data_IF_352117516282
#
_entry.id   IF_352117516282
#
_cell.length_a   1.000
_cell.length_b   1.000
_cell.length_c   1.000
_cell.angle_alpha   90.00
_cell.angle_beta   90.00
_cell.angle_gamma   90.00
#
_symmetry.space_group_name_H-M   'P 1'
#
loop_
_entity.id
_entity.type
_entity.pdbx_description
1 polymer ?
#
# COMPACT_ATOMS: atom_id res chain seq x y z
N UNK A 1 -16.30 -4.79 21.40
CA UNK A 1 -16.47 -4.64 19.86
C UNK A 1 -17.48 -5.79 18.67
N UNK A 2 -18.64 -5.20 18.85
CA UNK A 2 -19.42 -5.72 17.58
C UNK A 2 -18.46 -5.62 16.58
N UNK A 3 -18.08 -5.86 15.74
CA UNK A 3 -17.41 -6.17 14.88
C UNK A 3 -18.51 -6.02 13.58
N UNK A 4 -18.37 -5.78 12.15
CA UNK A 4 -19.60 -5.70 11.81
C UNK A 4 -18.75 -6.75 10.55
N UNK A 5 -20.00 -7.52 10.92
CA UNK A 5 -19.67 -8.89 10.01
C UNK A 5 -20.41 -8.68 8.48
N UNK A 6 -19.31 -8.52 7.81
CA UNK A 6 -19.63 -8.28 6.34
C UNK A 6 -19.66 -9.17 5.70
N UNK A 7 -20.45 -9.89 5.26
CA UNK A 7 -21.07 -11.07 4.48
C UNK A 7 -20.78 -10.80 2.83
N UNK A 8 -19.36 -10.74 2.59
CA UNK A 8 -18.97 -10.05 1.30
C UNK A 8 -18.01 -11.82 0.94
N UNK A 9 -18.42 -12.31 -0.01
CA UNK A 9 -17.44 -13.17 -0.41
C UNK A 9 -16.09 -12.60 -1.38
N UNK A 10 -15.21 -13.17 -0.83
CA UNK A 10 -14.08 -12.58 -1.56
C UNK A 10 -13.81 -13.39 -2.86
N UNK A 11 -13.74 -12.82 -4.28
CA UNK A 11 -13.27 -13.93 -4.88
C UNK A 11 -11.45 -14.29 -5.73
N UNK A 12 -10.65 -12.89 -5.13
CA UNK A 12 -9.43 -12.96 -5.20
C UNK A 12 -8.67 -12.07 -4.38
N UNK A 13 -7.56 -12.69 -3.68
CA UNK A 13 -6.65 -12.16 -2.73
C UNK A 13 -5.11 -11.86 -3.09
N UNK A 14 -5.21 -10.78 -2.89
CA UNK A 14 -3.84 -10.26 -3.21
C UNK A 14 -2.75 -9.66 -1.83
N UNK A 15 -1.40 -9.83 -2.00
CA UNK A 15 -0.98 -9.59 -0.75
C UNK A 15 0.93 -8.60 -1.74
N UNK A 16 1.49 -7.55 -0.65
CA UNK A 16 2.65 -7.52 -1.42
C UNK A 16 3.73 -8.90 -0.74
N UNK A 17 4.81 -8.61 -1.28
CA UNK A 17 5.68 -9.54 -1.03
C UNK A 17 6.30 -9.62 0.80
N UNK A 18 5.62 -8.46 1.11
CA UNK A 18 6.13 -8.12 2.70
C UNK A 18 5.76 -9.16 3.81
N UNK A 19 6.32 -9.65 4.89
CA UNK A 19 5.86 -10.71 5.46
C UNK A 19 4.81 -10.02 5.73
N UNK A 20 4.63 -8.96 7.08
CA UNK A 20 3.56 -7.95 7.43
C UNK A 20 2.35 -8.03 7.06
N UNK A 21 2.24 -7.55 5.30
CA UNK A 21 1.63 -7.87 4.59
C UNK A 21 0.42 -9.42 4.04
N UNK A 22 2.01 -10.74 4.29
CA UNK A 22 1.39 -11.49 3.98
C UNK A 22 0.50 -12.14 5.11
N UNK A 23 1.39 -12.13 6.48
CA UNK A 23 0.35 -12.60 7.60
C UNK A 23 -0.78 -12.14 8.23
N UNK A 24 -1.45 -10.07 7.44
CA UNK A 24 -2.23 -9.84 7.83
C UNK A 24 -3.04 -10.73 7.03
N UNK A 25 -3.33 -11.06 5.75
CA UNK A 25 -3.89 -11.21 4.90
C UNK A 25 -4.25 -13.22 5.48
N UNK A 26 -3.26 -13.58 5.65
CA UNK A 26 -3.24 -15.14 6.69
C UNK A 26 -4.22 -15.04 6.95
N UNK A 27 -4.21 -14.00 8.59
CA UNK A 27 -5.15 -14.00 9.43
C UNK A 27 -6.64 -13.98 9.17
N UNK A 28 -7.02 -12.71 7.97
CA UNK A 28 -7.93 -12.39 7.31
C UNK A 28 -8.84 -13.49 6.90
N UNK A 29 -8.08 -14.31 6.12
CA UNK A 29 -8.61 -15.67 5.81
C UNK A 29 -8.79 -17.08 6.48
N UNK A 30 -8.14 -16.83 7.65
CA UNK A 30 -8.26 -17.87 8.32
C UNK A 30 -9.46 -17.31 8.92
N UNK A 31 -10.01 -15.97 9.25
CA UNK A 31 -11.36 -15.75 9.94
C UNK A 31 -12.64 -16.03 9.17
N UNK A 32 -12.42 -16.11 7.78
CA UNK A 32 -13.20 -15.76 6.80
C UNK A 32 -13.42 -17.67 6.23
N UNK A 33 -12.39 -18.38 6.53
CA UNK A 33 -12.15 -19.70 6.42
C UNK A 33 -12.05 -20.00 5.39
N UNK A 34 -11.22 -19.26 4.51
CA UNK A 34 -11.16 -18.57 3.22
C UNK A 34 -10.02 -19.99 2.67
N UNK A 35 -9.82 -20.71 1.79
CA UNK A 35 -8.58 -21.57 1.26
C UNK A 35 -8.30 -21.23 -0.09
N UNK A 36 -8.90 -20.06 -0.67
CA UNK A 36 -8.09 -19.77 -2.12
C UNK A 36 -6.76 -19.31 -2.16
N UNK A 37 -6.31 -19.64 -3.03
CA UNK A 37 -4.59 -19.61 -3.17
C UNK A 37 -4.52 -17.75 -3.39
N UNK A 38 -3.61 -17.29 -2.72
CA UNK A 38 -3.56 -15.74 -2.50
C UNK A 38 -2.67 -15.09 -3.80
N UNK A 39 -2.75 -14.37 -4.42
CA UNK A 39 -1.54 -13.73 -5.79
C UNK A 39 -0.75 -13.07 -4.70
N UNK A 40 0.91 -13.00 -4.73
CA UNK A 40 1.52 -12.28 -4.43
C UNK A 40 2.27 -11.20 -5.75
N UNK A 41 2.13 -9.92 -4.99
CA UNK A 41 3.03 -9.10 -6.11
C UNK A 41 3.88 -8.19 -5.34
N UNK A 42 5.01 -8.07 -5.63
CA UNK A 42 6.00 -7.21 -5.11
C UNK A 42 5.69 -5.53 -5.76
N UNK A 43 4.66 -4.96 -6.69
CA UNK A 43 3.93 -3.77 -6.66
C UNK A 43 3.54 -3.29 -5.70
N UNK A 44 3.05 -3.88 -4.84
CA UNK A 44 2.49 -3.63 -3.53
C UNK A 44 3.00 -3.52 -2.29
N UNK A 45 4.49 -3.68 -2.60
CA UNK A 45 5.58 -3.50 -1.83
C UNK A 45 5.36 -2.07 -1.25
N UNK A 46 5.88 -1.89 -0.05
CA UNK A 46 5.57 -0.86 1.10
C UNK A 46 6.69 0.80 -0.26
N UNK A 47 6.72 1.73 0.15
CA UNK A 47 7.72 2.54 -0.16
C UNK A 47 9.17 2.41 0.18
N UNK A 48 10.05 2.31 -0.79
CA UNK A 48 11.38 2.31 -0.04
C UNK A 48 11.70 3.75 -0.35
N UNK A 49 12.06 3.82 1.35
CA UNK A 49 12.48 4.89 1.77
C UNK A 49 14.06 4.91 2.19
N UNK A 50 14.90 4.62 1.39
CA UNK A 50 16.16 4.88 1.06
C UNK A 50 17.08 5.11 2.30
N UNK A 51 18.02 5.63 1.90
CA UNK A 51 18.88 5.67 3.80
C UNK A 51 18.24 5.65 4.67
N UNK A 52 17.20 6.37 4.59
CA UNK A 52 16.33 6.20 5.86
C UNK A 52 15.52 4.47 6.54
N UNK A 53 16.16 3.45 5.51
CA UNK A 53 15.59 2.40 5.98
C UNK A 53 16.22 2.29 7.39
N UNK A 54 15.51 1.51 8.07
CA UNK A 54 15.82 0.84 9.56
C UNK A 54 15.70 2.00 10.60
N UNK A 55 15.65 3.30 10.53
CA UNK A 55 15.57 4.22 11.27
C UNK A 55 13.97 4.93 11.89
N UNK A 56 14.38 4.57 13.00
CA UNK A 56 13.02 4.79 14.09
C UNK A 56 12.49 6.48 13.12
N UNK A 57 11.60 6.95 13.95
CA UNK A 57 11.02 8.83 13.56
C UNK A 57 11.75 9.40 13.89
N UNK A 58 12.20 9.34 15.10
CA UNK A 58 13.03 10.01 16.28
C UNK A 58 14.19 10.06 15.94
N UNK A 59 15.26 8.88 15.22
CA UNK A 59 16.23 8.97 14.51
C UNK A 59 15.99 9.79 13.58
N UNK A 60 15.37 9.78 12.60
CA UNK A 60 14.64 10.31 11.30
C UNK A 60 14.82 12.11 11.54
N UNK A 61 14.08 12.45 12.64
CA UNK A 61 14.01 13.76 13.23
C UNK A 61 15.47 14.32 13.31
N UNK A 62 16.22 13.74 14.50
CA UNK A 62 17.42 14.35 15.14
C UNK A 62 18.40 14.00 13.90
N UNK A 63 18.40 13.45 12.76
CA UNK A 63 19.50 13.25 11.30
C UNK A 63 19.20 14.45 10.36
N UNK A 64 17.83 14.61 10.20
CA UNK A 64 17.51 15.60 8.97
C UNK A 64 16.36 17.07 9.55
N UNK A 65 16.19 17.04 10.88
CA UNK A 65 14.85 17.95 11.20
C UNK A 65 13.61 17.23 10.93
N UNK A 66 12.65 17.68 11.44
CA UNK A 66 10.97 17.24 11.49
C UNK A 66 10.66 17.91 10.09
N UNK A 67 10.67 19.13 9.81
CA UNK A 67 10.32 19.41 8.38
C UNK A 67 10.58 18.80 7.14
N UNK A 68 11.75 18.01 7.33
CA UNK A 68 12.46 17.49 6.23
C UNK A 68 12.04 15.99 6.24
N UNK A 69 11.90 15.48 7.49
CA UNK A 69 11.03 14.00 7.24
C UNK A 69 9.65 14.09 7.09
N UNK A 70 8.79 15.37 7.53
CA UNK A 70 7.75 15.53 7.12
C UNK A 70 7.86 15.09 5.48
N UNK A 71 8.24 16.25 4.77
CA UNK A 71 8.21 16.48 3.48
C UNK A 71 8.74 14.80 2.65
N UNK A 72 10.10 14.41 3.25
CA UNK A 72 10.03 12.81 2.49
C UNK A 72 8.80 12.04 2.93
N UNK A 73 7.70 12.02 3.95
CA UNK A 73 6.75 11.25 4.15
C UNK A 73 5.88 11.86 3.24
N UNK A 74 5.59 12.96 2.50
CA UNK A 74 4.25 13.78 2.34
C UNK A 74 4.14 14.10 0.82
N UNK A 75 5.78 14.67 0.72
CA UNK A 75 6.08 15.26 -0.75
C UNK A 75 5.17 14.03 -2.04
N UNK A 76 4.77 14.15 -2.75
CA UNK A 76 4.69 13.58 -4.12
C UNK A 76 5.71 12.89 -4.59
N UNK A 77 6.88 13.63 -4.94
CA UNK A 77 8.35 13.65 -6.25
C UNK A 77 9.46 13.62 -5.53
N UNK A 78 9.41 13.65 -4.17
CA UNK A 78 10.74 13.67 -3.30
C UNK A 78 11.24 12.22 -2.92
N UNK A 79 12.44 12.24 -3.12
CA UNK A 79 12.93 10.80 -2.77
C UNK A 79 13.96 11.05 -1.67
N UNK A 80 13.79 10.37 -0.84
CA UNK A 80 15.20 10.52 0.44
C UNK A 80 16.75 9.90 -0.63
N UNK A 81 17.67 9.81 0.11
CA UNK A 81 18.91 9.62 -0.61
C UNK A 81 18.91 8.11 -0.70
N UNK A 82 19.69 7.77 -1.77
CA UNK A 82 19.60 6.36 -1.73
C UNK A 82 20.12 5.47 -1.11
N UNK A 83 19.95 4.28 -0.91
CA UNK A 83 20.74 3.52 0.19
C UNK A 83 21.12 2.74 -0.56
N UNK A 84 22.75 2.77 0.46
CA UNK A 84 24.04 1.80 -0.37
C UNK A 84 23.51 0.41 -0.47
N UNK A 85 24.04 -0.65 -1.62
CA UNK A 85 23.76 -1.78 -1.80
C UNK A 85 24.40 -2.84 -1.21
N UNK A 86 25.88 -2.07 -0.08
CA UNK A 86 26.08 -2.96 1.12
C UNK A 86 25.27 -2.86 2.61
N UNK A 87 24.30 -1.99 2.27
CA UNK A 87 23.57 -1.68 3.63
C UNK A 87 22.79 -3.48 3.98
N UNK A 88 23.05 -3.70 4.81
CA UNK A 88 21.92 -5.07 4.95
C UNK A 88 20.25 -4.76 4.81
N UNK A 89 19.99 -4.03 5.23
CA UNK A 89 18.81 -3.48 5.00
C UNK A 89 17.96 -2.80 3.25
N UNK A 90 19.37 -3.35 2.64
CA UNK A 90 19.10 -2.98 1.03
C UNK A 90 17.98 -4.06 1.05
N UNK A 91 17.45 -4.01 -0.34
CA UNK A 91 15.90 -4.82 -0.52
C UNK A 91 16.87 -6.34 -1.77
N UNK A 92 18.00 -6.16 -2.24
CA UNK A 92 18.75 -7.10 -2.84
C UNK A 92 19.38 -7.79 -1.95
N UNK A 93 19.79 -7.64 -0.16
CA UNK A 93 20.22 -8.54 0.79
C UNK A 93 19.13 -8.85 1.73
N UNK A 94 17.64 -9.00 0.99
CA UNK A 94 16.72 -9.22 2.11
C UNK A 94 15.93 -10.78 0.93
N UNK A 95 15.94 -11.64 1.63
CA UNK A 95 15.37 -12.76 0.82
C UNK A 95 14.00 -12.77 0.33
N UNK A 96 13.51 -11.93 1.50
CA UNK A 96 11.79 -11.52 0.77
C UNK A 96 11.99 -11.08 -0.86
N UNK A 97 12.63 -10.14 -1.28
CA UNK A 97 12.81 -9.70 -2.44
C UNK A 97 13.60 -10.32 -3.43
N UNK A 98 14.22 -11.75 -3.35
CA UNK A 98 15.09 -12.31 -4.27
C UNK A 98 14.43 -12.55 -5.90
N UNK A 99 13.12 -12.88 -5.62
CA UNK A 99 12.08 -12.86 -6.87
C UNK A 99 12.15 -11.52 -7.98
N UNK A 100 12.19 -10.69 -7.31
CA UNK A 100 12.00 -9.37 -8.00
C UNK A 100 13.40 -9.13 -8.87
N UNK A 101 12.97 -8.90 -10.01
CA UNK A 101 13.87 -8.64 -11.05
C UNK A 101 14.61 -7.41 -10.60
N UNK A 102 16.22 -7.85 -10.77
CA UNK A 102 17.08 -6.68 -9.97
C UNK A 102 17.55 -5.28 -10.66
N UNK A 103 16.78 -5.06 -11.80
CA UNK A 103 16.54 -3.91 -12.52
C UNK A 103 15.24 -3.15 -11.55
N UNK A 104 14.26 -3.78 -10.83
CA UNK A 104 13.21 -3.63 -10.86
C UNK A 104 13.32 -3.20 -9.12
N UNK A 105 14.37 -3.53 -8.67
CA UNK A 105 14.58 -3.32 -6.78
C UNK A 105 14.95 -1.74 -6.89
N UNK A 106 14.72 -0.54 -5.74
CA UNK A 106 14.57 0.20 -6.27
C UNK A 106 15.75 0.44 -4.76
N UNK A 107 16.51 2.11 -5.10
CA UNK A 107 17.42 1.84 -4.05
C UNK A 107 16.93 3.07 -3.45
N UNK A 108 16.07 3.89 -3.74
CA UNK A 108 14.93 4.79 -2.72
C UNK A 108 13.79 5.20 -4.09
N UNK A 109 12.57 5.18 -3.27
CA UNK A 109 11.49 6.09 -4.04
C UNK A 109 11.09 6.91 -3.60
N UNK A 110 10.03 7.99 -4.17
CA UNK A 110 8.91 8.96 -4.06
C UNK A 110 7.91 8.42 -4.08
N UNK A 111 6.54 8.92 -3.66
CA UNK A 111 5.04 8.21 -3.52
C UNK A 111 4.83 8.06 -4.99
N UNK A 112 5.70 8.64 -6.08
CA UNK A 112 5.51 8.49 -7.35
C UNK A 112 5.72 7.69 -8.04
N UNK A 113 7.16 7.30 -7.61
CA UNK A 113 7.43 5.92 -8.11
C UNK A 113 7.04 4.58 -7.42
N UNK A 114 6.59 4.97 -6.18
CA UNK A 114 5.67 3.77 -5.68
C UNK A 114 3.87 3.54 -6.96
N UNK A 115 3.50 5.12 -7.09
CA UNK A 115 2.50 5.07 -7.60
C UNK A 115 2.46 4.45 -9.27
N UNK A 116 3.66 4.70 -9.70
CA UNK A 116 4.26 4.17 -10.91
C UNK A 116 4.12 2.41 -11.08
N UNK A 117 4.72 1.87 -10.27
CA UNK A 117 4.50 0.67 -10.16
C UNK A 117 3.21 -0.49 -9.54
N UNK A 118 2.57 0.47 -9.13
CA UNK A 118 1.39 0.04 -8.47
C UNK A 118 0.43 0.17 -9.32
N UNK A 119 0.29 1.27 -10.24
CA UNK A 119 -0.83 1.53 -11.80
C UNK A 119 -0.60 0.36 -12.17
N UNK A 120 1.03 0.06 -12.81
CA UNK A 120 1.02 -0.81 -13.91
C UNK A 120 0.14 -2.14 -13.37
N UNK A 121 0.64 -2.54 -12.04
CA UNK A 121 0.06 -3.75 -11.71
C UNK A 121 -1.50 -3.91 -11.52
N UNK A 122 -2.07 -2.63 -10.89
CA UNK A 122 -3.52 -2.31 -11.17
C UNK A 122 -4.20 -2.49 -12.92
N UNK A 123 -3.31 -2.00 -13.33
CA UNK A 123 -3.95 -2.22 -14.99
C UNK A 123 -3.77 -4.16 -15.69
N UNK A 124 -2.75 -4.13 -15.21
CA UNK A 124 -2.33 -5.76 -15.96
C UNK A 124 -3.27 -6.65 -15.31
N UNK A 125 -3.35 -6.52 -13.64
CA UNK A 125 -3.62 -7.69 -13.08
C UNK A 125 -5.37 -7.33 -12.24
N UNK A 126 -5.69 -6.18 -11.84
CA UNK A 126 -6.88 -5.76 -11.28
C UNK A 126 -8.33 -5.73 -12.46
N UNK A 127 -7.62 -4.36 -12.89
CA UNK A 127 -8.77 -3.58 -13.47
C UNK A 127 -9.20 -4.54 -14.84
N UNK A 128 -9.23 -5.19 -15.27
CA UNK A 128 -10.02 -6.28 -16.24
C UNK A 128 -11.33 -7.23 -15.52
N UNK A 129 -10.66 -7.43 -13.55
CA UNK A 129 -11.16 -8.27 -12.93
C UNK A 129 -12.31 -7.73 -12.11
N UNK A 130 -11.99 -6.40 -11.65
CA UNK A 130 -12.63 -5.87 -10.62
C UNK A 130 -14.22 -5.47 -11.21
N UNK A 131 -14.70 -5.38 -12.07
CA UNK A 131 -16.18 -5.48 -12.62
C UNK A 131 -17.12 -6.64 -12.04
N UNK A 132 -16.47 -7.79 -11.97
CA UNK A 132 -16.75 -9.27 -11.99
C UNK A 132 -16.18 -9.72 -10.75
N UNK A 133 -15.47 -9.21 -9.75
CA UNK A 133 -15.18 -10.20 -8.40
C UNK A 133 -14.72 -9.05 -7.36
N UNK A 134 -15.11 -9.36 -6.11
CA UNK A 134 -14.87 -8.84 -4.79
C UNK A 134 -12.90 -8.94 -4.70
N UNK A 135 -12.44 -8.05 -4.34
CA UNK A 135 -10.53 -8.26 -4.84
C UNK A 135 -10.46 -7.77 -3.19
N UNK A 136 -9.70 -8.55 -2.67
CA UNK A 136 -9.26 -8.14 -1.24
C UNK A 136 -7.37 -8.02 -1.33
N UNK A 137 -6.94 -6.71 -1.16
CA UNK A 137 -5.42 -6.52 -1.50
C UNK A 137 -5.01 -6.27 0.30
N UNK A 138 -4.30 -6.92 0.53
CA UNK A 138 -3.40 -6.62 1.49
C UNK A 138 -1.91 -5.51 1.48
N UNK A 139 -1.78 -4.61 1.31
CA UNK A 139 -0.54 -4.24 1.05
C UNK A 139 -0.20 -2.88 2.57
N UNK A 140 0.39 -2.01 1.68
CA UNK A 140 0.77 -0.54 2.86
C UNK A 140 0.30 0.57 2.54
N UNK A 141 0.46 1.26 3.91
CA UNK A 141 0.18 2.61 3.57
C UNK A 141 0.25 3.55 2.16
N UNK A 142 1.66 3.22 2.14
CA UNK A 142 2.14 4.29 0.51
C UNK A 142 1.32 3.78 -0.78
N UNK A 143 1.49 2.29 -0.61
CA UNK A 143 1.26 1.36 -2.01
C UNK A 143 -0.78 1.51 -2.64
N UNK A 144 -1.31 1.54 -0.50
CA UNK A 144 -3.10 2.32 -0.74
C UNK A 144 -2.66 3.52 -1.53
N UNK A 145 -2.24 4.35 -0.97
CA UNK A 145 -2.42 6.03 -1.04
C UNK A 145 -2.19 6.17 -2.81
N UNK A 146 -1.06 5.22 -3.24
CA UNK A 146 -0.86 5.58 -4.79
C UNK A 146 -2.30 4.71 -5.63
N UNK A 147 -2.53 3.55 -5.23
CA UNK A 147 -3.81 3.29 -5.81
C UNK A 147 -4.70 3.89 -5.33
N UNK A 148 -5.43 4.74 -4.27
CA UNK A 148 -6.41 5.79 -4.21
C UNK A 148 -6.40 7.12 -4.81
N UNK A 149 -4.62 7.22 -5.11
CA UNK A 149 -4.39 8.33 -5.85
C UNK A 149 -5.24 8.28 -7.59
N UNK A 150 -4.54 7.19 -7.87
CA UNK A 150 -5.57 7.21 -9.37
C UNK A 150 -6.63 6.78 -9.53
N UNK A 151 -7.82 5.88 -8.51
CA UNK A 151 -9.06 5.65 -8.49
C UNK A 151 -9.75 7.09 -8.19
N UNK A 152 -9.23 7.45 -7.30
CA UNK A 152 -10.24 8.88 -6.63
C UNK A 152 -9.41 10.28 -7.65
N UNK A 153 -8.66 9.75 -8.81
CA UNK A 153 -7.80 11.13 -9.57
C UNK A 153 -7.51 12.17 -8.60
N UNK A 154 -6.73 11.75 -7.26
CA UNK A 154 -6.17 13.07 -6.29
C UNK A 154 -4.97 13.88 -6.95
N UNK A 155 -5.17 14.90 -6.98
CA UNK A 155 -3.99 16.03 -7.32
C UNK A 155 -2.99 15.57 -5.81
N UNK A 156 -1.82 16.41 -6.30
CA UNK A 156 -0.33 16.13 -5.47
C UNK A 156 -0.68 17.24 -4.03
N UNK A 157 -1.57 17.51 -3.88
CA UNK A 157 -1.73 18.49 -2.66
C UNK A 157 -2.77 17.53 -1.81
N UNK A 158 -3.82 16.86 -2.15
CA UNK A 158 -4.68 15.88 -1.71
C UNK A 158 -4.30 14.23 -1.39
N UNK A 159 -3.37 14.01 -1.70
CA UNK A 159 -2.61 12.87 -2.14
C UNK A 159 -1.55 12.79 -0.46
N UNK A 160 -1.23 13.92 -0.53
CA UNK A 160 -0.16 14.65 0.55
C UNK A 160 -0.45 14.33 2.11
N UNK A 161 -1.98 14.88 1.91
CA UNK A 161 -2.85 14.58 3.35
C UNK A 161 -3.68 13.48 3.90
N UNK A 162 -3.64 12.60 2.66
CA UNK A 162 -4.58 11.49 2.67
C UNK A 162 -3.43 10.22 3.72
N UNK A 163 -4.32 9.79 4.61
CA UNK A 163 -3.90 8.61 5.30
C UNK A 163 -4.37 7.48 5.52
N UNK A 164 -3.63 6.49 5.59
CA UNK A 164 -4.30 5.04 5.66
C UNK A 164 -4.53 4.65 7.25
N UNK A 165 -5.48 4.44 7.92
CA UNK A 165 -4.88 3.72 8.94
C UNK A 165 -4.60 2.16 9.19
N UNK A 166 -3.69 1.98 9.46
CA UNK A 166 -3.24 0.04 9.87
C UNK A 166 -3.97 -0.74 10.39
N UNK A 167 -4.87 -1.80 9.56
CA UNK A 167 -5.67 -2.52 10.12
C UNK A 167 -7.26 -2.09 10.09
N UNK A 168 -7.33 -1.28 9.32
CA UNK A 168 -8.52 -0.92 8.82
C UNK A 168 -8.98 -0.65 7.69
N UNK A 169 -9.74 -1.76 7.11
CA UNK A 169 -9.90 -1.94 5.79
C UNK A 169 -11.12 -0.96 5.57
N UNK A 170 -10.62 -0.84 3.97
CA UNK A 170 -10.93 0.76 2.68
C UNK A 170 -12.00 -0.10 1.77
N UNK A 171 -13.58 -0.07 1.73
CA UNK A 171 -14.20 -0.37 0.82
C UNK A 171 -14.29 0.36 -0.28
N UNK A 172 -14.20 0.01 -1.35
CA UNK A 172 -14.76 0.67 -2.52
C UNK A 172 -15.53 -0.19 -3.66
N UNK A 173 -16.42 0.60 -3.62
CA UNK A 173 -17.46 -0.22 -4.60
C UNK A 173 -17.65 0.28 -5.91
N UNK A 174 -17.38 -0.66 -6.50
CA UNK A 174 -17.07 -0.09 -8.11
C UNK A 174 -18.14 -0.69 -8.99
N UNK A 175 -18.49 0.27 -10.03
CA UNK A 175 -19.71 -0.15 -11.23
C UNK A 175 -18.81 -1.17 -12.46
N UNK A 176 -19.73 -1.95 -13.24
CA UNK A 176 -19.05 -2.37 -14.30
C UNK A 176 -18.34 -1.54 -15.61
N UNK A 177 -18.70 0.05 -15.08
CA UNK A 177 -17.75 0.87 -15.78
C UNK A 177 -16.90 1.43 -15.05
N UNK A 178 -16.37 0.79 -14.24
CA UNK A 178 -15.05 1.47 -13.10
C UNK A 178 -15.27 2.62 -12.48
N UNK A 179 -16.91 3.33 -12.61
CA UNK A 179 -17.09 4.17 -11.66
C UNK A 179 -17.23 4.06 -10.10
N UNK A 180 -16.36 4.80 -9.23
CA UNK A 180 -16.84 4.66 -7.85
C UNK A 180 -18.03 5.06 -7.28
N UNK A 181 -18.55 4.28 -6.62
CA UNK A 181 -19.80 4.16 -6.06
C UNK A 181 -19.98 4.68 -4.59
N UNK A 182 -19.12 3.77 -3.70
CA UNK A 182 -19.51 4.64 -2.91
C UNK A 182 -18.16 4.05 -2.00
N UNK A 183 -16.92 4.60 -1.25
CA UNK A 183 -15.84 4.30 -0.85
C UNK A 183 -16.00 4.91 0.98
N UNK A 184 -15.91 3.39 1.76
CA UNK A 184 -15.79 3.77 3.43
C UNK A 184 -14.76 2.83 3.88
N UNK A 185 -14.15 2.93 5.18
CA UNK A 185 -13.29 2.67 6.46
C UNK A 185 -14.76 1.67 6.93
N UNK A 186 -14.24 0.46 7.31
CA UNK A 186 -15.45 -0.60 7.74
C UNK A 186 -15.07 -0.01 9.45
N UNK A 187 -14.22 0.53 10.02
CA UNK A 187 -13.93 0.93 11.49
C UNK A 187 -14.16 2.37 11.22
N UNK A 188 -15.54 3.22 11.27
CA UNK A 188 -16.07 4.15 10.96
C UNK A 188 -15.49 5.44 12.28
N UNK A 189 -15.32 4.55 13.54
CA UNK A 189 -14.70 5.50 14.80
C UNK A 189 -13.22 5.27 14.13
N UNK A 190 -12.18 4.87 14.01
CA UNK A 190 -11.24 4.89 13.19
C UNK A 190 -10.96 5.88 12.55
N UNK A 191 -11.80 6.36 11.73
CA UNK A 191 -11.44 7.15 10.14
C UNK A 191 -12.35 8.36 10.42
N UNK A 192 -12.76 8.75 11.56
CA UNK A 192 -13.94 9.99 11.92
C UNK A 192 -13.00 11.40 11.28
N UNK A 193 -11.49 10.94 12.06
CA UNK A 193 -10.52 12.31 10.99
C UNK A 193 -9.85 12.42 9.81
N UNK A 194 -10.91 11.44 9.07
CA UNK A 194 -9.53 10.64 7.37
C UNK A 194 -10.58 11.41 6.51
N UNK A 195 -9.81 11.85 5.86
CA UNK A 195 -10.60 12.46 4.11
C UNK A 195 -11.46 10.93 3.95
N UNK A 196 -12.63 10.67 3.38
CA UNK A 196 -14.17 9.68 2.56
C UNK A 196 -14.06 10.54 1.69
N UNK A 197 -13.90 9.71 0.66
CA UNK A 197 -13.75 10.06 -0.66
C UNK A 197 -15.28 9.63 -1.14
#
# INVERSE_FOLDING_TARGET
MKGRVININIDIFYSSFQLRAKNTLKLIKEILQDTTISKEAWQLNERHYGALTGLNKDEMKLKLGEEKVHQFRRSWDLRPDPLDKNNPYHPTNIETYREIPINKIPDTESLKDTYERVLEFYKQEIENKISKNNILISAHGNSIRALCKYLFKLDNQQISTLEIPTGNPLMINIDNQLNIKSCEYLDKERSKSLVVF
#
